data_IF_026193553878
#
_entry.id   IF_026193553878
#
_cell.length_a   1.000
_cell.length_b   1.000
_cell.length_c   1.000
_cell.angle_alpha   90.00
_cell.angle_beta   90.00
_cell.angle_gamma   90.00
#
_symmetry.space_group_name_H-M   'P 1'
#
loop_
_entity.id
_entity.type
_entity.pdbx_description
1 polymer ?
#
# COMPACT_ATOMS: atom_id res chain seq x y z
N UNK A 1 -1.35 24.27 8.60
CA UNK A 1 -0.94 22.96 8.07
C UNK A 1 -1.20 21.49 7.79
N UNK A 2 -1.43 20.53 7.34
CA UNK A 2 -2.07 19.46 7.88
C UNK A 2 -1.56 18.80 8.37
N UNK A 3 -2.95 18.08 9.08
CA UNK A 3 -2.50 17.30 10.46
C UNK A 3 -2.16 15.50 10.08
N UNK A 4 -0.90 15.07 10.45
CA UNK A 4 -0.68 13.93 9.86
C UNK A 4 -1.74 12.81 10.48
N UNK A 5 -2.08 11.65 9.96
CA UNK A 5 -2.84 10.65 10.11
C UNK A 5 -2.19 8.88 9.62
N UNK A 6 -2.48 8.37 10.74
CA UNK A 6 -2.06 7.10 10.42
C UNK A 6 -2.21 6.16 8.76
N UNK A 7 -1.50 5.02 8.40
CA UNK A 7 -1.36 4.51 7.15
C UNK A 7 -2.61 3.68 6.76
N UNK A 8 -3.67 2.88 8.33
CA UNK A 8 -4.63 1.88 8.03
C UNK A 8 -5.79 3.71 7.69
N UNK A 9 -6.01 5.01 8.74
CA UNK A 9 -7.11 5.71 7.99
C UNK A 9 -7.05 5.97 6.57
N UNK A 10 -5.64 6.55 6.09
CA UNK A 10 -5.23 7.26 4.90
C UNK A 10 -5.35 5.50 3.77
N UNK A 11 -5.22 4.86 4.38
CA UNK A 11 -5.75 3.46 3.54
C UNK A 11 -7.06 2.98 2.88
N UNK A 12 -7.70 3.13 4.03
CA UNK A 12 -9.14 3.15 4.03
C UNK A 12 -10.10 4.95 3.61
N UNK A 13 -9.76 5.39 3.58
CA UNK A 13 -10.17 7.03 3.12
C UNK A 13 -9.51 6.74 1.74
N UNK A 14 -8.43 6.25 1.03
CA UNK A 14 -8.00 6.46 0.00
C UNK A 14 -8.70 5.03 -0.81
N UNK A 15 -8.90 4.10 -0.45
CA UNK A 15 -9.82 2.98 -1.04
C UNK A 15 -11.45 3.25 -1.16
N UNK A 16 -11.98 4.63 -0.93
CA UNK A 16 -13.49 5.23 -1.12
C UNK A 16 -13.32 5.79 -2.30
N UNK A 17 -11.99 6.06 -2.43
CA UNK A 17 -12.02 6.89 -3.84
C UNK A 17 -11.41 6.61 -5.06
N UNK A 18 -10.50 5.64 -5.14
CA UNK A 18 -9.98 4.81 -6.13
C UNK A 18 -9.62 3.41 -5.88
N UNK A 19 -10.19 2.79 -7.20
CA UNK A 19 -9.20 1.27 -6.75
C UNK A 19 -8.34 1.06 -7.02
N UNK A 20 -6.92 2.03 -7.34
CA UNK A 20 -5.62 1.94 -7.02
C UNK A 20 -5.03 3.12 -6.14
N UNK A 21 -4.53 2.18 -4.70
CA UNK A 21 -3.27 3.07 -4.08
C UNK A 21 -1.94 3.06 -4.46
N UNK A 22 -1.34 4.02 -4.05
CA UNK A 22 0.44 3.99 -4.27
C UNK A 22 0.62 4.77 -3.26
N UNK A 23 1.63 4.12 -2.10
CA UNK A 23 2.12 4.57 -0.79
C UNK A 23 3.54 4.50 -0.77
N UNK A 24 4.27 5.56 -0.70
CA UNK A 24 5.67 5.94 -0.64
C UNK A 24 5.90 5.61 0.59
N UNK A 25 6.70 4.88 1.47
CA UNK A 25 6.84 4.25 2.77
C UNK A 25 7.90 4.70 3.02
N UNK A 26 8.63 4.31 4.21
CA UNK A 26 9.65 4.05 5.09
C UNK A 26 10.66 2.91 4.95
N UNK A 27 11.98 2.80 4.31
CA UNK A 27 12.52 1.38 4.44
C UNK A 27 12.33 0.21 5.33
N UNK A 28 11.73 0.73 6.03
CA UNK A 28 12.02 -0.07 7.60
C UNK A 28 10.49 -0.44 8.39
N UNK A 29 9.79 -0.08 6.93
CA UNK A 29 7.98 -0.51 7.46
C UNK A 29 7.73 -1.86 7.40
N UNK A 30 7.22 -2.17 8.26
CA UNK A 30 6.54 -3.51 8.51
C UNK A 30 5.47 -4.00 6.75
N UNK A 31 6.12 -5.28 6.69
CA UNK A 31 5.24 -5.47 5.52
C UNK A 31 4.48 -6.24 5.64
N UNK A 32 4.45 -7.00 6.78
CA UNK A 32 2.58 -7.68 7.35
C UNK A 32 1.66 -6.71 7.41
N UNK A 33 2.63 -5.75 8.34
CA UNK A 33 1.37 -5.09 8.10
C UNK A 33 0.57 -4.33 7.18
N UNK A 34 1.23 -3.96 5.55
CA UNK A 34 0.94 -3.88 4.23
C UNK A 34 0.01 -4.97 3.72
N UNK A 35 0.18 -6.49 3.84
CA UNK A 35 -0.13 -7.36 3.96
C UNK A 35 -1.71 -7.39 4.69
N UNK A 36 -1.71 -6.65 5.68
CA UNK A 36 -3.10 -7.25 6.77
C UNK A 36 -3.95 -6.11 6.11
N UNK A 37 -3.35 -4.78 5.65
CA UNK A 37 -4.53 -3.92 5.04
C UNK A 37 -5.35 -4.66 3.62
N UNK A 38 -4.21 -5.12 3.26
CA UNK A 38 -4.66 -5.62 1.92
C UNK A 38 -6.04 -7.12 1.89
N UNK A 39 -5.69 -8.25 3.17
CA UNK A 39 -6.32 -8.69 3.84
C UNK A 39 -7.73 -8.42 4.11
N UNK A 40 -7.81 -7.22 5.09
CA UNK A 40 -8.81 -6.51 5.62
C UNK A 40 -9.82 -6.01 4.79
N UNK A 41 -9.61 -5.80 3.72
CA UNK A 41 -9.96 -5.54 2.74
C UNK A 41 -11.25 -6.46 2.24
N UNK A 42 -12.83 -5.66 1.29
CA UNK A 42 -13.41 -7.09 0.99
C UNK A 42 -14.21 -6.14 -0.29
N UNK A 43 -14.00 -6.97 -1.48
CA UNK A 43 -13.13 -8.02 -1.79
C UNK A 43 -11.48 -7.15 -1.14
N UNK A 44 -10.70 -8.60 -1.05
CA UNK A 44 -9.71 -8.57 -0.65
C UNK A 44 -8.73 -7.73 -1.69
N UNK A 45 -8.02 -7.14 -1.39
CA UNK A 45 -7.09 -6.14 -2.10
C UNK A 45 -5.62 -6.95 -2.64
N UNK A 46 -5.32 -6.61 -3.98
CA UNK A 46 -3.72 -7.32 -4.17
C UNK A 46 -2.45 -6.35 -3.17
N UNK A 47 -1.52 -6.42 -3.35
CA UNK A 47 -0.23 -5.96 -3.09
C UNK A 47 0.81 -6.08 -3.85
N UNK A 48 1.55 -5.05 -4.34
CA UNK A 48 3.17 -5.13 -4.73
C UNK A 48 3.94 -3.98 -4.13
N UNK A 49 4.88 -4.76 -3.86
CA UNK A 49 6.19 -3.99 -3.35
C UNK A 49 7.21 -3.75 -3.94
N UNK A 50 7.38 -2.88 -4.35
CA UNK A 50 9.07 -1.87 -5.01
C UNK A 50 9.49 -1.95 -3.61
N UNK A 51 10.97 -1.94 -3.75
CA UNK A 51 11.86 -1.58 -3.26
C UNK A 51 12.88 -0.90 -4.01
N UNK A 52 12.84 0.49 -3.24
CA UNK A 52 13.51 1.69 -3.66
C UNK A 52 14.91 1.87 -3.17
N UNK A 53 16.01 1.66 -4.58
CA UNK A 53 17.33 1.32 -3.88
C UNK A 53 18.24 2.93 -4.43
N UNK A 54 18.91 3.22 -3.84
CA UNK A 54 19.84 4.86 -4.47
C UNK A 54 21.36 4.39 -4.22
N UNK A 55 22.17 4.48 -4.99
CA UNK A 55 23.79 3.92 -4.54
C UNK A 55 23.86 3.05 -3.90
N UNK A 56 22.91 1.97 -4.42
CA UNK A 56 23.05 0.74 -3.71
C UNK A 56 22.65 0.12 -2.52
N UNK A 57 22.14 1.20 -1.86
CA UNK A 57 21.52 1.45 -0.47
C UNK A 57 19.74 1.51 -0.49
N UNK A 58 18.80 0.82 0.41
CA UNK A 58 17.55 0.58 0.34
C UNK A 58 17.36 1.82 0.73
N UNK A 59 16.24 2.69 0.17
CA UNK A 59 15.94 4.17 0.78
C UNK A 59 14.58 4.14 1.60
N UNK A 60 13.49 3.18 0.45
CA UNK A 60 12.40 3.27 0.64
C UNK A 60 11.45 2.25 -0.01
N UNK A 61 10.41 2.29 0.23
CA UNK A 61 9.50 0.89 -0.20
C UNK A 61 8.40 1.50 -0.99
N UNK A 62 7.86 1.30 -2.29
CA UNK A 62 6.51 1.75 -2.81
C UNK A 62 5.72 0.94 -2.87
N UNK A 63 4.37 0.66 -1.79
CA UNK A 63 3.95 -0.37 -1.69
C UNK A 63 1.81 0.36 -3.00
N UNK A 64 2.20 -0.94 -3.72
CA UNK A 64 1.01 -0.82 -5.00
C UNK A 64 -0.31 -1.74 -4.59
N UNK A 65 -1.15 -0.86 -3.88
CA UNK A 65 -2.78 -1.36 -3.16
C UNK A 65 -3.91 -1.05 -4.91
N UNK A 66 -4.00 -2.59 -4.94
CA UNK A 66 -5.18 -2.52 -6.24
C UNK A 66 -6.36 -3.58 -6.12
N UNK A 67 -7.43 -3.73 -6.62
CA UNK A 67 -8.92 -4.21 -6.39
C UNK A 67 -8.97 -4.21 -8.21
N UNK A 68 -8.41 -4.78 -8.59
CA UNK A 68 -8.75 -5.63 -9.99
C UNK A 68 -9.16 -6.99 -9.99
N UNK A 69 -10.75 -7.03 -10.12
CA UNK A 69 -10.82 -8.40 -10.25
C UNK A 69 -10.71 -9.02 -11.14
N UNK A 70 -9.57 -10.29 -10.90
CA UNK A 70 -9.12 -10.74 -11.86
C UNK A 70 -10.21 -11.75 -12.46
N UNK A 71 -10.90 -11.34 -13.63
CA UNK A 71 -11.47 -11.99 -14.82
C UNK A 71 -10.85 -13.31 -15.01
N UNK A 72 -11.77 -14.54 -14.29
CA UNK A 72 -10.89 -16.17 -14.49
C UNK A 72 -9.97 -16.09 -15.66
N UNK A 73 -8.71 -16.03 -15.70
CA UNK A 73 -7.75 -17.47 -16.50
C UNK A 73 -8.29 -18.64 -16.20
#
# INVERSE_FOLDING_TARGET
>A
MLKPRDGYFLFNTAKQIGRRIIMFLPRNIDLNQLAELCLTSNPPWSLEVEKNFMNGKLKAITAYFSNVVTEGR
#
